data_IF_061277193950
#
_entry.id   IF_061277193950
#
_cell.length_a   1.000
_cell.length_b   1.000
_cell.length_c   1.000
_cell.angle_alpha   90.00
_cell.angle_beta   90.00
_cell.angle_gamma   90.00
#
_symmetry.space_group_name_H-M   'P 1'
#
loop_
_entity.id
_entity.type
_entity.pdbx_description
1 polymer ?
#
# COMPACT_ATOMS: atom_id res chain seq x y z
N UNK A 1 -32.92 1.86 16.09
CA UNK A 1 -32.92 1.80 16.35
C UNK A 1 -32.21 1.83 16.34
N UNK A 2 -31.87 0.92 16.12
CA UNK A 2 -31.33 1.02 16.05
C UNK A 2 -31.58 0.19 16.05
N UNK A 3 -30.88 -0.03 16.13
CA UNK A 3 -30.74 -0.81 16.42
C UNK A 3 -29.93 -1.15 16.16
N UNK A 4 -30.06 -1.59 16.52
CA UNK A 4 -29.82 -2.48 16.20
C UNK A 4 -29.30 -3.24 16.14
N UNK A 5 -29.11 -3.20 16.48
CA UNK A 5 -29.15 -3.82 15.98
C UNK A 5 -28.38 -5.14 15.93
N UNK A 6 -28.61 -5.74 16.32
CA UNK A 6 -27.74 -5.91 16.12
C UNK A 6 -27.20 -6.91 16.05
N UNK A 7 -27.44 -6.80 15.99
CA UNK A 7 -26.93 -7.19 16.39
C UNK A 7 -26.47 -7.96 16.34
N UNK A 8 -26.20 -8.86 16.40
CA UNK A 8 -25.51 -9.25 16.71
C UNK A 8 -24.70 -9.43 16.43
N UNK A 9 -25.12 -10.59 16.10
CA UNK A 9 -24.63 -10.41 16.52
C UNK A 9 -23.94 -11.04 16.12
N UNK A 10 -23.99 -11.71 16.27
CA UNK A 10 -23.58 -11.35 15.53
C UNK A 10 -22.91 -11.09 15.23
N UNK A 11 -22.56 -11.75 15.51
CA UNK A 11 -22.22 -10.85 15.24
C UNK A 11 -21.36 -10.65 15.32
N UNK A 12 -21.19 -11.17 15.53
CA UNK A 12 -19.89 -10.44 15.56
C UNK A 12 -19.30 -10.37 14.94
N UNK A 13 -18.57 -10.73 15.28
CA UNK A 13 -17.69 -10.12 14.79
C UNK A 13 -17.92 -9.18 13.45
N UNK A 14 -18.73 -9.42 13.20
CA UNK A 14 -19.13 -8.87 12.14
C UNK A 14 -19.32 -7.80 12.68
N UNK A 15 -19.83 -7.53 13.56
CA UNK A 15 -20.50 -6.63 13.76
C UNK A 15 -19.83 -5.28 14.15
N UNK A 16 -19.01 -5.22 13.89
CA UNK A 16 -18.04 -4.32 14.78
C UNK A 16 -17.94 -3.31 13.11
N UNK A 17 -17.88 -3.76 12.17
CA UNK A 17 -17.89 -3.08 11.17
C UNK A 17 -18.33 -1.92 10.50
N UNK A 18 -19.49 -1.88 10.74
CA UNK A 18 -21.04 -1.32 10.75
C UNK A 18 -20.74 0.01 10.90
N UNK A 19 -20.05 0.49 11.94
CA UNK A 19 -19.59 2.09 12.59
C UNK A 19 -18.68 2.56 11.34
N UNK A 20 -17.59 1.35 11.10
CA UNK A 20 -16.49 1.51 10.69
C UNK A 20 -16.24 2.02 8.86
N UNK A 21 -17.59 1.76 8.64
CA UNK A 21 -17.83 1.47 6.91
C UNK A 21 -17.69 3.17 6.39
N UNK A 22 -17.98 4.25 7.60
CA UNK A 22 -17.89 5.24 7.16
C UNK A 22 -16.86 6.01 7.44
N UNK A 23 -16.12 4.97 7.92
CA UNK A 23 -14.39 5.68 8.27
C UNK A 23 -13.65 5.79 7.20
N UNK A 24 -12.99 6.84 7.28
CA UNK A 24 -11.58 6.97 5.88
C UNK A 24 -10.94 5.71 6.41
N UNK A 25 -10.59 4.73 5.47
CA UNK A 25 -9.95 3.82 5.23
C UNK A 25 -8.63 3.89 4.27
N UNK A 26 -7.28 3.60 5.25
CA UNK A 26 -6.35 4.15 4.61
C UNK A 26 -6.28 2.68 3.45
N UNK A 27 -5.95 3.03 2.10
CA UNK A 27 -5.71 2.06 0.87
C UNK A 27 -4.31 1.97 0.59
N UNK A 28 -4.07 0.95 0.35
CA UNK A 28 -2.35 0.58 -0.06
C UNK A 28 -2.85 -0.48 -1.56
N UNK A 29 -1.54 -0.26 -2.44
CA UNK A 29 -1.80 -0.66 -3.49
C UNK A 29 -0.46 -1.56 -3.48
N UNK A 30 -0.32 -3.07 -3.06
CA UNK A 30 0.89 -3.46 -3.27
C UNK A 30 1.28 -4.58 -4.30
N UNK A 31 2.78 -4.29 -4.74
CA UNK A 31 2.95 -5.06 -5.98
C UNK A 31 3.85 -6.06 -5.38
N UNK A 32 3.54 -7.43 -5.67
CA UNK A 32 4.78 -7.91 -5.16
C UNK A 32 4.34 -9.53 -5.97
N UNK A 33 5.06 -9.92 -6.73
CA UNK A 33 4.94 -11.36 -7.39
C UNK A 33 5.46 -12.52 -6.45
N UNK A 34 5.67 -12.55 -5.48
CA UNK A 34 6.37 -13.39 -4.62
C UNK A 34 4.69 -13.92 -3.79
N UNK A 35 4.03 -14.75 -3.79
CA UNK A 35 3.14 -14.72 -3.10
C UNK A 35 3.36 -15.39 -1.58
N UNK A 36 4.23 -15.37 -1.08
CA UNK A 36 4.30 -15.59 0.15
C UNK A 36 4.75 -14.45 0.88
N UNK A 37 5.75 -13.32 0.34
CA UNK A 37 6.15 -12.00 0.81
C UNK A 37 4.63 -11.12 0.70
N UNK A 38 3.65 -11.04 -0.25
CA UNK A 38 2.34 -10.70 -0.51
C UNK A 38 1.70 -11.21 0.42
N UNK A 39 1.32 -12.24 1.14
CA UNK A 39 0.85 -12.82 2.44
C UNK A 39 1.13 -12.36 3.43
N UNK A 40 2.11 -12.25 3.69
CA UNK A 40 3.20 -11.67 5.02
C UNK A 40 2.77 -10.36 5.52
N UNK A 41 3.25 -9.48 3.99
CA UNK A 41 2.56 -8.18 4.04
C UNK A 41 1.29 -7.76 4.36
N UNK A 42 0.49 -8.54 3.52
CA UNK A 42 -1.15 -8.31 3.80
C UNK A 42 -1.32 -8.54 5.11
N UNK A 43 -0.92 -9.51 6.03
CA UNK A 43 -1.18 -9.91 7.26
C UNK A 43 -0.80 -8.64 8.09
N UNK A 44 0.20 -8.41 7.77
CA UNK A 44 1.06 -7.36 9.03
C UNK A 44 0.21 -5.52 8.11
N UNK A 45 0.05 -5.68 7.44
CA UNK A 45 -0.90 -4.43 6.91
C UNK A 45 -2.37 -4.17 7.78
N UNK A 46 -3.32 -5.54 7.21
CA UNK A 46 -4.68 -5.21 7.46
C UNK A 46 -4.65 -4.96 8.90
N UNK A 47 -3.90 -6.22 9.63
CA UNK A 47 -3.62 -5.94 10.93
C UNK A 47 -4.05 -4.58 11.57
N UNK A 48 -3.28 -4.11 10.71
CA UNK A 48 -3.46 -1.89 11.28
C UNK A 48 -4.71 -1.08 10.64
N UNK A 49 -5.83 -2.58 10.57
CA UNK A 49 -7.17 -1.55 9.83
C UNK A 49 -6.98 -1.31 8.47
N UNK A 50 -5.74 -1.43 7.57
CA UNK A 50 -5.75 -1.15 6.12
C UNK A 50 -6.16 -1.69 5.67
N UNK A 51 -6.49 -1.04 3.91
CA UNK A 51 -7.10 -1.98 2.60
C UNK A 51 -5.66 -2.16 2.08
N UNK A 52 -5.58 -3.53 1.82
CA UNK A 52 -4.39 -4.15 0.74
C UNK A 52 -5.22 -4.44 -0.38
N UNK A 53 -4.97 -4.08 -1.54
CA UNK A 53 -4.87 -4.69 -2.47
C UNK A 53 -3.47 -5.28 -3.05
N UNK A 54 -3.65 -6.29 -3.80
CA UNK A 54 -1.89 -7.27 -4.53
C UNK A 54 -1.98 -7.14 -5.97
N UNK A 55 -1.89 -6.88 -6.17
CA UNK A 55 -0.51 -6.82 -7.64
C UNK A 55 0.19 -8.11 -8.34
N UNK A 56 0.49 -8.79 -8.70
CA UNK A 56 1.50 -9.59 -9.23
C UNK A 56 2.26 -9.24 -9.72
N UNK A 57 1.82 -8.52 -11.00
CA UNK A 57 2.63 -8.32 -12.14
C UNK A 57 3.21 -6.68 -12.42
N UNK A 58 4.02 -6.29 -12.70
CA UNK A 58 3.95 -4.62 -13.19
C UNK A 58 3.20 -4.67 -14.18
N UNK A 59 2.72 -4.94 -15.51
CA UNK A 59 1.71 -4.87 -16.01
C UNK A 59 0.44 -4.08 -16.03
N UNK A 60 -0.32 -5.32 -14.80
CA UNK A 60 -1.37 -5.10 -14.00
C UNK A 60 -1.35 -4.02 -13.43
N UNK A 61 -0.03 -3.63 -12.41
CA UNK A 61 0.18 -2.52 -11.51
C UNK A 61 -0.11 -1.32 -12.36
N UNK A 62 0.82 -1.47 -13.45
CA UNK A 62 0.77 -0.02 -14.44
C UNK A 62 -1.04 0.27 -14.59
N UNK A 63 -1.67 -0.79 -15.03
CA UNK A 63 -3.04 -0.41 -15.38
C UNK A 63 -3.73 0.49 -14.11
N UNK A 64 -3.82 -0.63 -12.96
CA UNK A 64 -3.66 -0.04 -11.49
C UNK A 64 -3.42 1.60 -11.43
N UNK A 65 -2.14 2.05 -11.31
CA UNK A 65 -1.74 3.13 -10.85
C UNK A 65 -2.44 3.93 -11.90
N UNK A 66 -3.09 3.98 -13.00
CA UNK A 66 -2.97 4.61 -14.38
C UNK A 66 -4.68 4.94 -14.35
N UNK A 67 -4.82 3.91 -13.42
CA UNK A 67 -6.64 4.42 -13.31
C UNK A 67 -6.89 5.17 -12.06
N UNK A 68 -8.36 5.67 -12.07
CA UNK A 68 -8.80 6.61 -11.35
C UNK A 68 -9.29 6.24 -9.70
N UNK A 69 -8.69 4.66 -9.46
CA UNK A 69 -8.74 4.58 -7.98
C UNK A 69 -8.03 5.05 -7.37
N UNK A 70 -8.51 5.36 -6.28
CA UNK A 70 -7.72 6.25 -5.00
C UNK A 70 -6.80 5.17 -4.03
N UNK A 71 -5.49 5.64 -3.98
CA UNK A 71 -4.32 4.77 -3.22
C UNK A 71 -3.83 5.79 -2.24
N UNK A 72 -3.61 5.74 -1.00
CA UNK A 72 -2.62 6.34 -0.19
C UNK A 72 -1.53 6.10 0.00
N UNK A 73 -0.98 5.03 -0.69
CA UNK A 73 0.29 4.40 -0.61
C UNK A 73 0.25 3.82 -1.24
N UNK A 74 1.56 3.56 -2.27
CA UNK A 74 2.14 2.46 -3.27
C UNK A 74 3.40 1.74 -2.37
N UNK A 75 3.12 0.36 -2.57
CA UNK A 75 4.12 -0.64 -1.92
C UNK A 75 4.81 -1.21 -3.02
N UNK A 76 5.67 -1.08 -3.44
CA UNK A 76 6.27 -2.19 -5.01
C UNK A 76 7.63 -3.14 -4.97
N UNK A 77 7.66 -3.79 -5.54
CA UNK A 77 8.49 -4.70 -5.50
C UNK A 77 9.27 -4.38 -6.80
N UNK A 78 10.66 -4.20 -6.57
CA UNK A 78 11.44 -3.94 -7.92
C UNK A 78 11.46 -4.77 -9.21
N UNK A 79 11.88 -6.40 -8.31
CA UNK A 79 11.99 -7.35 -9.64
C UNK A 79 10.48 -7.98 -9.84
N UNK A 80 10.16 -7.46 -10.92
CA UNK A 80 8.30 -7.89 -11.25
C UNK A 80 8.49 -8.09 -12.68
N UNK A 81 7.18 -9.42 -13.18
CA UNK A 81 7.14 -9.31 -14.43
C UNK A 81 6.98 -8.17 -15.47
N UNK A 82 7.06 -8.06 -16.22
CA UNK A 82 6.13 -6.79 -17.13
C UNK A 82 7.35 -5.94 -17.53
N UNK A 83 6.47 -4.73 -16.60
CA UNK A 83 6.83 -3.64 -16.05
C UNK A 83 7.59 -3.76 -14.70
N UNK A 84 9.00 -3.21 -14.53
CA UNK A 84 9.42 -3.31 -13.07
C UNK A 84 9.20 -2.49 -12.45
N UNK A 85 9.45 -2.60 -11.12
CA UNK A 85 9.10 -1.74 -10.01
C UNK A 85 9.55 -0.40 -10.41
N UNK A 86 10.61 0.23 -10.31
CA UNK A 86 11.16 1.21 -10.66
C UNK A 86 10.47 2.16 -11.84
N UNK A 87 10.10 1.49 -12.97
CA UNK A 87 9.52 1.85 -13.88
C UNK A 87 8.02 2.32 -13.79
N UNK A 88 7.49 1.84 -12.45
CA UNK A 88 6.06 2.13 -11.97
C UNK A 88 6.27 3.19 -11.35
N UNK A 89 7.42 3.53 -10.48
CA UNK A 89 7.41 4.56 -9.52
C UNK A 89 7.44 5.81 -10.37
N UNK A 90 8.38 5.87 -11.58
CA UNK A 90 8.76 7.03 -11.99
C UNK A 90 7.60 7.20 -13.06
N UNK A 91 6.63 6.12 -13.74
CA UNK A 91 5.70 6.73 -14.25
C UNK A 91 4.16 7.53 -13.06
N UNK A 92 4.06 6.85 -12.20
CA UNK A 92 3.44 7.25 -11.17
C UNK A 92 3.75 8.58 -10.64
N UNK A 93 5.22 9.09 -10.43
CA UNK A 93 5.42 10.54 -10.27
C UNK A 93 5.19 11.41 -11.89
N UNK A 94 4.87 10.95 -12.66
CA UNK A 94 4.25 11.84 -14.15
C UNK A 94 2.65 11.94 -13.84
N UNK A 95 2.34 11.58 -13.33
CA UNK A 95 0.20 11.46 -12.98
C UNK A 95 0.15 12.27 -11.52
N UNK A 96 -0.56 13.22 -12.76
CA UNK A 96 -1.15 14.50 -11.61
C UNK A 96 -1.58 13.66 -10.48
N UNK A 97 -2.35 12.79 -10.55
CA UNK A 97 -3.24 12.18 -9.23
C UNK A 97 -2.55 11.15 -8.32
N UNK A 98 -1.20 10.94 -8.87
CA UNK A 98 -0.53 9.77 -8.47
C UNK A 98 0.70 10.80 -7.63
N UNK A 99 0.93 11.73 -7.89
CA UNK A 99 2.85 12.38 -7.84
C UNK A 99 2.63 12.92 -6.62
N UNK A 100 2.17 12.91 -5.65
CA UNK A 100 2.23 13.13 -4.38
C UNK A 100 2.16 11.75 -3.35
N UNK A 101 1.62 10.80 -4.12
CA UNK A 101 1.37 9.76 -3.25
C UNK A 101 2.80 8.98 -2.84
N UNK A 102 2.46 8.62 -1.15
CA UNK A 102 3.97 8.10 -0.77
C UNK A 102 4.23 6.96 -1.68
N UNK A 103 5.26 6.41 -1.62
CA UNK A 103 5.96 5.35 -2.51
C UNK A 103 6.84 4.92 -1.67
N UNK A 104 6.72 3.21 -1.30
CA UNK A 104 7.93 2.64 -0.61
C UNK A 104 8.25 1.52 -2.10
N UNK A 105 9.34 0.91 -1.55
CA UNK A 105 10.30 -0.04 -2.52
C UNK A 105 10.40 -0.98 -1.48
N UNK A 106 10.27 -2.63 -1.82
CA UNK A 106 10.28 -3.97 -0.64
C UNK A 106 11.34 -3.95 -2.02
N UNK A 107 12.34 -4.65 -1.48
CA UNK A 107 13.41 -5.28 -2.88
C UNK A 107 14.30 -6.17 -2.04
N UNK A 108 14.38 -7.50 -2.83
CA UNK A 108 16.00 -7.86 -2.23
C UNK A 108 17.23 -7.56 -2.78
N UNK A 109 17.28 -6.77 -3.55
CA UNK A 109 18.46 -6.24 -4.15
C UNK A 109 18.68 -4.51 -3.69
N UNK A 110 19.98 -4.56 -3.11
CA UNK A 110 20.28 -2.94 -3.10
C UNK A 110 20.67 -2.04 -4.07
N UNK A 111 19.15 -1.56 -4.19
CA UNK A 111 18.52 -0.77 -4.75
C UNK A 111 18.52 0.68 -4.65
N UNK A 112 18.70 0.62 -3.46
CA UNK A 112 18.47 2.41 -2.99
C UNK A 112 18.59 3.55 -3.44
N UNK A 113 19.77 3.55 -4.38
CA UNK A 113 20.11 5.06 -5.39
C UNK A 113 19.05 4.82 -6.06
N UNK A 114 19.07 3.89 -6.53
CA UNK A 114 18.03 3.56 -8.15
C UNK A 114 16.86 4.06 -7.56
N UNK A 115 16.63 3.40 -6.40
CA UNK A 115 14.94 3.89 -6.18
C UNK A 115 14.14 4.85 -5.85
N UNK A 116 15.55 6.05 -4.96
CA UNK A 116 15.15 7.23 -4.45
C UNK A 116 15.54 8.27 -5.79
N UNK A 117 15.94 7.56 -7.23
CA UNK A 117 16.39 8.55 -7.82
C UNK A 117 14.85 8.52 -8.99
N UNK A 118 14.34 7.09 -8.82
CA UNK A 118 13.07 7.07 -9.48
C UNK A 118 11.92 7.63 -9.09
N UNK A 119 11.90 7.91 -7.87
CA UNK A 119 11.04 8.49 -6.92
C UNK A 119 10.18 7.99 -5.90
N UNK A 120 11.01 6.76 -5.10
CA UNK A 120 10.62 6.25 -3.74
C UNK A 120 11.15 7.42 -2.79
N UNK A 121 9.77 7.13 -1.82
CA UNK A 121 10.28 7.96 -0.80
C UNK A 121 11.00 6.83 0.29
N UNK A 122 11.14 5.95 0.13
CA UNK A 122 11.50 4.86 1.87
C UNK A 122 12.09 4.09 0.15
N UNK A 123 12.86 3.15 0.61
CA UNK A 123 13.77 2.07 0.50
C UNK A 123 13.63 0.92 1.04
N UNK A 124 12.93 -0.15 1.93
CA UNK A 124 12.98 -1.41 2.47
C UNK A 124 13.75 -2.47 1.98
N UNK A 125 14.58 -3.26 2.61
CA UNK A 125 15.34 -4.00 2.25
C UNK A 125 14.91 -5.63 2.28
N UNK A 126 14.61 -6.48 1.65
CA UNK A 126 13.82 -8.25 1.84
C UNK A 126 15.23 -8.67 3.01
N UNK A 127 14.88 -9.53 3.50
CA UNK A 127 13.95 -9.60 4.33
C UNK A 127 13.32 -8.76 5.40
N UNK A 128 14.33 -7.99 6.41
CA UNK A 128 14.57 -7.25 7.45
C UNK A 128 13.26 -6.52 6.95
N UNK A 129 13.08 -5.81 5.93
CA UNK A 129 12.37 -4.43 6.01
C UNK A 129 10.88 -4.65 6.08
N UNK A 130 10.77 -6.11 6.00
CA UNK A 130 9.43 -6.66 5.95
C UNK A 130 9.23 -5.97 7.63
N UNK A 131 9.01 -6.45 8.56
CA UNK A 131 8.84 -5.70 9.61
C UNK A 131 8.83 -4.52 10.18
N UNK A 132 9.73 -3.70 9.38
CA UNK A 132 9.47 -2.41 9.29
C UNK A 132 8.43 -1.76 8.45
N UNK A 133 7.62 -2.41 7.70
CA UNK A 133 6.54 -1.84 6.81
C UNK A 133 5.71 -0.73 7.55
N UNK A 134 5.17 -1.02 8.85
CA UNK A 134 3.90 -0.54 9.61
C UNK A 134 4.20 1.06 10.08
N UNK A 135 5.99 0.57 11.10
CA UNK A 135 6.33 2.16 11.08
C UNK A 135 6.40 2.77 10.06
N UNK A 136 6.99 2.52 9.21
CA UNK A 136 7.36 3.04 7.91
C UNK A 136 6.06 3.98 7.16
N UNK A 137 5.31 3.10 6.96
CA UNK A 137 3.71 3.57 6.36
C UNK A 137 3.34 4.41 7.45
N UNK A 138 3.25 4.58 8.78
CA UNK A 138 2.48 5.02 9.54
C UNK A 138 3.66 6.59 9.63
N UNK A 139 4.84 6.59 9.33
CA UNK A 139 5.46 8.15 9.46
C UNK A 139 5.10 8.18 8.20
N UNK A 140 4.66 7.80 6.93
CA UNK A 140 4.74 8.42 5.72
C UNK A 140 3.17 8.91 5.74
N UNK A 141 2.28 8.61 6.38
CA UNK A 141 0.98 8.60 6.52
C UNK A 141 0.42 10.07 7.00
N UNK A 142 1.74 9.81 8.34
CA UNK A 142 1.81 11.20 9.17
C UNK A 142 2.14 12.78 8.99
N UNK A 143 3.22 11.70 7.77
CA UNK A 143 4.01 13.30 7.32
C UNK A 143 3.03 14.02 6.04
N UNK A 144 2.19 13.09 5.24
CA UNK A 144 1.22 13.22 4.60
C UNK A 144 0.22 14.17 4.78
N UNK A 145 -0.15 13.78 6.05
CA UNK A 145 -1.29 14.03 6.73
C UNK A 145 -0.92 15.88 7.09
N UNK A 146 0.11 16.21 7.82
CA UNK A 146 0.67 17.41 8.52
C UNK A 146 0.86 18.44 7.32
N UNK A 147 0.94 17.62 5.99
CA UNK A 147 1.52 18.42 4.75
C UNK A 147 0.07 19.32 3.99
N UNK A 148 -1.34 18.55 4.38
CA UNK A 148 -2.37 18.92 4.20
C UNK A 148 -3.09 19.52 5.24
N UNK A 149 -2.19 20.21 6.12
CA UNK A 149 -3.20 20.96 7.00
C UNK A 149 -2.33 22.16 7.65
#
# INVERSE_FOLDING_TARGET
MTELKTITGEQDSVQSSIVLEDAPTVSILHVEDDETVASVAREILEAQGWRVETCVDGSTALEKISGEVEYDLLLIDDDLPGVNGLQLITHARELDHRCATPMVVLAANPIEAEAREAGADVFLRKPQGIGMLTETINRLLGERQQEME
#
